data_IF_743033224643
#
_entry.id   IF_743033224643
#
_cell.length_a   1.000
_cell.length_b   1.000
_cell.length_c   1.000
_cell.angle_alpha   90.00
_cell.angle_beta   90.00
_cell.angle_gamma   90.00
#
_symmetry.space_group_name_H-M   'P 1'
#
loop_
_entity.id
_entity.type
_entity.pdbx_description
1 polymer ?
#
# COMPACT_ATOMS: atom_id res chain seq x y z
N UNK A 1 -19.17 12.08 -8.30
CA UNK A 1 -19.10 11.10 -9.39
C UNK A 1 -18.65 10.06 -8.71
N UNK A 2 -19.22 8.42 -9.67
CA UNK A 2 -18.88 7.15 -8.96
C UNK A 2 -17.44 6.90 -10.22
N UNK A 3 -16.84 6.05 -8.56
CA UNK A 3 -15.82 5.15 -9.53
C UNK A 3 -16.10 3.80 -10.16
N UNK A 4 -16.26 3.12 -11.37
CA UNK A 4 -16.11 2.15 -12.03
C UNK A 4 -15.20 1.08 -11.45
N UNK A 5 -15.83 0.26 -10.89
CA UNK A 5 -14.59 -1.00 -10.26
C UNK A 5 -14.98 -1.86 -10.81
N UNK A 6 -13.84 -3.05 -11.64
CA UNK A 6 -14.50 -4.37 -12.10
C UNK A 6 -13.58 -4.91 -11.33
N UNK A 7 -14.12 -6.38 -11.02
CA UNK A 7 -13.81 -7.53 -10.55
C UNK A 7 -13.76 -8.63 -10.98
N UNK A 8 -12.65 -9.52 -11.52
CA UNK A 8 -12.26 -10.95 -12.24
C UNK A 8 -12.67 -11.62 -10.87
N UNK A 9 -13.48 -13.28 -11.53
CA UNK A 9 -13.86 -13.88 -10.43
C UNK A 9 -13.16 -14.42 -9.54
N UNK A 10 -13.55 -14.12 -8.18
CA UNK A 10 -12.68 -14.75 -6.97
C UNK A 10 -11.60 -13.70 -6.51
N UNK A 11 -11.63 -12.67 -7.51
CA UNK A 11 -10.72 -10.93 -7.17
C UNK A 11 -11.24 -10.35 -5.54
N UNK A 12 -10.22 -10.22 -5.21
CA UNK A 12 -10.60 -9.31 -3.69
C UNK A 12 -10.28 -8.15 -3.56
N UNK A 13 -10.65 -7.18 -2.78
CA UNK A 13 -11.06 -6.32 -2.63
C UNK A 13 -11.43 -5.66 -1.21
N UNK A 14 -10.23 -4.77 -1.19
CA UNK A 14 -10.84 -4.34 0.50
C UNK A 14 -11.44 -2.89 0.23
N UNK A 15 -12.40 -2.83 1.53
CA UNK A 15 -12.98 -1.42 0.80
C UNK A 15 -13.24 -1.07 2.12
N UNK A 16 -13.25 0.36 3.12
CA UNK A 16 -13.65 0.12 4.11
C UNK A 16 -13.29 -0.23 5.14
N UNK A 17 -11.86 -1.12 5.54
CA UNK A 17 -12.09 -2.18 6.69
C UNK A 17 -12.47 -3.38 6.03
N UNK A 18 -13.11 -3.70 4.99
CA UNK A 18 -13.91 -5.05 4.99
C UNK A 18 -13.20 -5.82 3.63
N UNK A 19 -12.71 -7.00 3.36
CA UNK A 19 -12.09 -7.38 2.26
C UNK A 19 -13.21 -8.29 2.37
N UNK A 20 -13.42 -8.45 1.05
CA UNK A 20 -14.63 -8.66 -0.04
C UNK A 20 -14.36 -9.83 -0.88
N UNK A 21 -14.44 -10.91 -1.40
CA UNK A 21 -14.05 -11.45 -2.24
C UNK A 21 -15.43 -11.89 -3.78
N UNK A 22 -15.14 -11.64 -4.66
CA UNK A 22 -16.00 -11.83 -5.83
C UNK A 22 -16.44 -13.20 -5.79
N UNK A 23 -17.40 -13.48 -6.97
CA UNK A 23 -18.20 -14.77 -6.96
C UNK A 23 -17.18 -15.16 -8.02
N UNK A 24 -17.73 -16.48 -8.46
CA UNK A 24 -17.52 -16.76 -9.81
C UNK A 24 -17.34 -16.50 -11.36
N UNK A 25 -17.97 -15.37 -11.16
CA UNK A 25 -18.03 -14.50 -12.81
C UNK A 25 -17.82 -13.22 -12.41
N UNK A 26 -17.45 -12.22 -13.97
CA UNK A 26 -16.70 -11.24 -13.54
C UNK A 26 -18.03 -10.13 -12.98
N UNK A 27 -17.44 -9.12 -12.32
CA UNK A 27 -18.68 -8.10 -11.73
C UNK A 27 -17.91 -7.34 -12.02
N UNK A 28 -18.91 -5.68 -12.25
CA UNK A 28 -18.58 -4.56 -12.44
C UNK A 28 -19.79 -3.88 -11.29
N UNK A 29 -18.97 -2.80 -11.02
CA UNK A 29 -19.95 -2.35 -9.86
C UNK A 29 -19.67 -0.34 -9.87
N UNK A 30 -20.40 0.34 -9.32
CA UNK A 30 -20.21 1.81 -8.97
C UNK A 30 -20.22 1.91 -7.84
N UNK A 31 -18.68 2.66 -7.27
CA UNK A 31 -18.73 3.50 -5.92
C UNK A 31 -19.38 4.59 -6.18
N UNK A 32 -20.59 4.71 -5.38
CA UNK A 32 -20.83 6.46 -5.23
C UNK A 32 -20.51 7.44 -4.66
N UNK A 33 -19.91 7.04 -3.38
CA UNK A 33 -19.24 7.70 -2.02
C UNK A 33 -17.98 7.83 -2.38
N UNK A 34 -17.17 8.58 -1.69
CA UNK A 34 -15.57 8.81 -1.17
C UNK A 34 -15.94 7.39 -0.38
N UNK A 35 -14.51 6.45 -0.55
CA UNK A 35 -14.24 5.24 0.42
C UNK A 35 -12.41 4.87 0.09
N UNK A 36 -12.51 4.32 0.93
CA UNK A 36 -10.76 3.74 1.14
C UNK A 36 -10.88 2.30 0.52
N UNK A 37 -10.18 2.19 -0.29
CA UNK A 37 -10.21 0.86 -0.77
C UNK A 37 -8.66 0.52 -1.30
N UNK A 38 -8.16 -0.53 -1.44
CA UNK A 38 -7.73 -1.68 -2.20
C UNK A 38 -7.54 -2.88 -3.29
N UNK A 39 -7.01 -2.47 -4.34
CA UNK A 39 -6.90 -3.71 -5.09
C UNK A 39 -6.54 -4.59 -4.90
N UNK A 40 -7.05 -6.27 -5.46
CA UNK A 40 -5.63 -7.37 -4.69
C UNK A 40 -4.62 -6.93 -5.26
N UNK A 41 -4.75 -6.81 -6.46
CA UNK A 41 -3.20 -6.11 -6.72
C UNK A 41 -1.92 -5.56 -5.82
N UNK A 42 -3.13 -4.49 -5.10
CA UNK A 42 -2.48 -3.51 -4.32
C UNK A 42 -2.10 -3.67 -3.15
N UNK A 43 -2.97 -4.96 -2.37
CA UNK A 43 -2.72 -5.89 -0.91
C UNK A 43 -1.22 -6.55 -0.81
N UNK A 44 -0.89 -6.11 0.04
CA UNK A 44 0.70 -7.11 0.20
C UNK A 44 0.36 -7.65 2.03
N UNK A 45 0.50 -9.34 2.03
CA UNK A 45 0.05 -9.76 3.32
C UNK A 45 1.53 -9.62 4.13
N UNK A 46 1.39 -9.15 5.44
CA UNK A 46 2.63 -9.25 6.58
C UNK A 46 3.34 -10.91 6.15
N UNK A 47 2.54 -11.94 5.91
CA UNK A 47 3.10 -13.27 5.79
C UNK A 47 4.22 -12.95 4.73
N UNK A 48 3.91 -12.24 3.42
CA UNK A 48 4.35 -12.34 2.31
C UNK A 48 5.92 -11.13 2.25
N UNK A 49 5.72 -10.60 3.14
CA UNK A 49 6.78 -9.44 3.70
C UNK A 49 8.38 -9.54 4.36
N UNK A 50 8.95 -10.45 2.91
CA UNK A 50 10.31 -10.75 3.48
C UNK A 50 11.58 -9.83 3.16
N UNK A 51 11.45 -8.20 3.18
CA UNK A 51 12.43 -7.40 2.96
C UNK A 51 11.35 -6.21 3.96
N UNK A 52 12.66 -5.62 4.16
CA UNK A 52 12.57 -4.07 4.84
C UNK A 52 11.21 -3.46 4.08
N UNK A 53 11.55 -3.18 2.91
CA UNK A 53 10.80 -2.52 1.72
C UNK A 53 9.57 -2.80 1.88
N UNK A 54 9.12 -4.38 1.81
CA UNK A 54 8.11 -4.80 1.75
C UNK A 54 7.46 -4.47 3.12
N UNK A 55 7.91 -4.74 4.09
CA UNK A 55 7.24 -4.54 5.77
C UNK A 55 6.85 -3.30 5.63
N UNK A 56 7.51 -2.29 5.23
CA UNK A 56 7.53 -0.94 5.33
C UNK A 56 5.64 -0.37 4.17
N UNK A 57 5.73 -1.37 3.04
CA UNK A 57 4.55 -1.25 2.37
C UNK A 57 3.21 -2.17 3.50
N UNK A 58 3.77 -2.98 3.79
CA UNK A 58 2.38 -3.28 4.64
C UNK A 58 2.42 -2.08 6.00
N UNK A 59 3.40 -1.30 6.44
CA UNK A 59 2.72 0.01 7.43
C UNK A 59 1.68 0.81 6.38
N UNK A 60 2.17 0.83 4.93
CA UNK A 60 1.64 1.99 4.34
C UNK A 60 -0.04 1.61 3.97
N UNK A 61 -0.24 0.00 3.92
CA UNK A 61 -1.65 -0.43 3.71
C UNK A 61 -2.27 -0.13 5.34
N UNK A 62 -1.91 0.09 6.58
CA UNK A 62 -2.58 0.19 7.57
C UNK A 62 -2.96 1.63 7.90
N UNK A 63 -1.52 2.49 7.59
CA UNK A 63 -1.63 4.00 7.72
C UNK A 63 -3.17 4.24 6.62
N UNK A 64 -3.55 3.87 5.41
CA UNK A 64 -4.10 4.42 4.54
C UNK A 64 -5.84 3.50 4.98
N UNK A 65 -5.70 3.03 5.64
CA UNK A 65 -7.03 1.96 5.83
C UNK A 65 -7.50 2.36 7.42
N UNK A 66 -7.08 2.79 8.61
CA UNK A 66 -6.80 3.13 10.02
C UNK A 66 -6.70 4.24 10.28
N UNK A 67 -6.99 5.05 10.28
CA UNK A 67 -7.43 7.10 10.33
C UNK A 67 -6.57 7.60 11.33
N UNK A 68 -6.94 6.74 12.47
CA UNK A 68 -6.64 6.62 13.65
C UNK A 68 -4.80 5.94 13.78
N UNK A 69 -3.91 5.72 12.97
CA UNK A 69 -3.21 4.56 13.30
C UNK A 69 -1.64 5.68 13.24
N UNK A 70 -1.59 6.55 14.84
CA UNK A 70 -0.67 6.93 14.98
C UNK A 70 0.77 5.85 14.95
N UNK A 71 0.33 4.59 15.71
CA UNK A 71 1.48 3.74 16.06
C UNK A 71 2.33 3.53 14.64
N UNK A 72 1.29 3.68 13.92
CA UNK A 72 1.60 2.86 12.15
C UNK A 72 2.52 4.27 12.01
N UNK A 73 2.32 5.06 11.88
CA UNK A 73 3.65 6.68 11.40
C UNK A 73 4.47 6.51 11.97
N UNK A 74 4.44 5.98 13.28
CA UNK A 74 5.28 6.14 13.85
C UNK A 74 6.40 5.64 13.71
N UNK A 75 5.67 3.78 13.61
CA UNK A 75 6.62 2.85 12.85
C UNK A 75 7.42 3.32 11.40
N UNK A 76 6.73 3.39 10.29
CA UNK A 76 6.74 4.07 9.33
C UNK A 76 8.09 4.81 9.13
N UNK A 77 8.23 5.66 10.46
CA UNK A 77 9.27 6.48 10.24
C UNK A 77 10.40 5.58 11.02
N UNK A 78 10.37 4.48 11.57
CA UNK A 78 11.88 3.89 11.82
C UNK A 78 11.97 3.16 11.00
N UNK A 79 11.08 2.36 10.25
CA UNK A 79 11.47 1.75 8.99
C UNK A 79 12.09 2.76 8.23
N UNK A 80 11.92 3.53 7.63
CA UNK A 80 12.42 4.33 6.61
C UNK A 80 13.96 4.76 7.19
N UNK A 81 14.00 5.40 8.33
CA UNK A 81 15.28 5.74 8.70
C UNK A 81 16.46 4.22 8.81
N UNK A 82 15.91 3.21 8.87
CA UNK A 82 16.74 2.14 8.89
C UNK A 82 16.86 1.39 7.12
N UNK A 83 15.98 1.22 6.52
CA UNK A 83 16.29 1.43 5.07
C UNK A 83 17.12 2.68 4.59
N UNK A 84 17.04 3.56 5.02
CA UNK A 84 17.82 4.56 4.47
C UNK A 84 19.39 4.40 5.11
N UNK A 85 19.51 3.91 6.45
CA UNK A 85 20.97 3.48 6.64
C UNK A 85 21.80 2.14 5.56
N UNK A 86 20.87 1.56 5.82
CA UNK A 86 21.08 -0.12 4.88
C UNK A 86 21.48 0.25 3.10
N UNK A 87 20.29 1.20 2.95
CA UNK A 87 20.20 1.17 1.22
C UNK A 87 20.00 2.53 1.20
N UNK A 88 21.56 3.66 0.92
CA UNK A 88 21.46 5.12 0.62
C UNK A 88 20.31 5.31 -0.76
N UNK A 89 20.09 4.27 -1.23
CA UNK A 89 20.07 4.51 -3.22
C UNK A 89 18.44 4.64 -2.73
N UNK A 90 17.57 4.22 -1.62
CA UNK A 90 16.11 4.51 -1.45
C UNK A 90 15.97 5.64 -1.13
N UNK A 91 16.56 6.64 -1.00
CA UNK A 91 16.46 8.28 -0.30
C UNK A 91 14.96 8.96 -1.40
N UNK A 92 15.31 8.72 -2.43
CA UNK A 92 14.22 9.19 -3.23
C UNK A 92 13.14 8.60 -3.15
N UNK A 93 13.29 6.87 -3.15
CA UNK A 93 12.06 6.83 -2.48
C UNK A 93 10.98 7.31 -1.28
N UNK A 94 11.71 7.10 -0.08
CA UNK A 94 11.52 7.63 1.21
C UNK A 94 10.92 8.90 1.16
N UNK A 95 11.49 10.24 0.37
CA UNK A 95 11.30 11.44 0.28
C UNK A 95 9.97 11.24 -0.24
N UNK A 96 9.79 10.53 -1.64
CA UNK A 96 8.40 10.98 -2.32
C UNK A 96 7.27 10.39 -1.48
N UNK A 97 7.80 8.98 -0.52
CA UNK A 97 6.59 8.35 0.06
C UNK A 97 5.72 9.46 1.07
N UNK A 98 6.58 9.76 1.83
CA UNK A 98 6.56 10.91 2.87
C UNK A 98 6.24 11.88 2.65
N UNK A 99 6.17 12.33 1.00
CA UNK A 99 5.92 13.65 0.60
C UNK A 99 4.33 13.83 0.18
N UNK A 100 3.97 12.24 -0.12
CA UNK A 100 2.64 11.64 -0.91
C UNK A 100 1.69 11.55 0.24
N UNK A 101 2.01 11.15 1.31
CA UNK A 101 1.42 10.95 2.70
C UNK A 101 1.22 12.37 3.41
N UNK A 102 1.82 13.12 3.48
CA UNK A 102 1.56 14.34 3.75
C UNK A 102 0.44 14.90 3.39
N UNK A 103 0.48 14.90 1.69
CA UNK A 103 -0.61 15.82 1.03
C UNK A 103 -1.40 14.57 1.09
N UNK A 104 -1.50 13.59 1.76
CA UNK A 104 -3.11 12.62 1.73
C UNK A 104 -3.24 11.60 0.24
N UNK A 105 -2.17 11.88 -0.33
CA UNK A 105 -2.48 11.02 -1.59
C UNK A 105 -1.66 9.89 -1.54
N UNK A 106 -2.46 8.69 -0.44
CA UNK A 106 -1.93 7.21 -0.15
C UNK A 106 -1.92 6.10 -1.08
N UNK A 107 -2.54 6.45 -2.19
CA UNK A 107 -2.41 5.64 -3.31
C UNK A 107 -1.24 6.16 -4.17
N UNK A 108 -0.60 7.14 -4.07
CA UNK A 108 0.86 7.13 -4.61
C UNK A 108 1.81 6.79 -3.72
N UNK A 109 1.43 7.02 -2.51
CA UNK A 109 2.50 6.77 -1.54
C UNK A 109 2.67 4.38 -1.66
N UNK A 110 1.87 4.33 -1.49
CA UNK A 110 1.70 2.99 -1.87
C UNK A 110 2.58 2.32 -3.09
N UNK A 111 2.20 2.92 -4.19
CA UNK A 111 2.37 2.88 -5.40
C UNK A 111 4.69 3.13 -5.26
N UNK A 112 4.89 4.10 -4.52
CA UNK A 112 5.81 3.88 -4.74
C UNK A 112 6.74 3.06 -3.66
N UNK A 113 6.02 2.81 -2.72
CA UNK A 113 6.37 1.94 -1.67
C UNK A 113 6.84 0.44 -2.33
N UNK A 114 5.58 0.30 -3.50
CA UNK A 114 6.33 -0.79 -4.03
C UNK A 114 7.57 -1.10 -5.06
N UNK A 115 8.06 0.30 -5.61
CA UNK A 115 8.47 0.58 -6.44
C UNK A 115 9.98 0.52 -5.56
N UNK A 116 9.89 1.21 -4.63
CA UNK A 116 10.80 0.54 -3.44
C UNK A 116 11.04 -0.80 -3.20
N UNK A 117 10.11 -1.11 -3.02
CA UNK A 117 10.44 -3.19 -3.01
C UNK A 117 11.19 -3.79 -4.07
N UNK A 118 10.79 -2.93 -5.11
CA UNK A 118 11.27 -3.60 -6.01
C UNK A 118 12.54 -3.42 -6.42
N UNK A 119 12.83 -2.00 -6.00
CA UNK A 119 14.69 -1.89 -5.94
C UNK A 119 15.51 -2.30 -4.89
N UNK A 120 14.64 -2.58 -3.69
CA UNK A 120 15.50 -3.76 -3.11
C UNK A 120 15.37 -4.97 -3.44
N UNK A 121 14.98 -5.64 -4.03
CA UNK A 121 14.95 -6.90 -4.75
C UNK A 121 16.11 -7.13 -5.66
N UNK A 122 15.88 -5.66 -6.64
CA UNK A 122 17.34 -5.75 -7.47
C UNK A 122 18.55 -5.82 -6.83
N UNK A 123 18.43 -5.22 -5.60
CA UNK A 123 19.84 -4.83 -4.78
C UNK A 123 20.62 -6.35 -4.51
N UNK A 124 19.47 -7.29 -4.13
CA UNK A 124 19.78 -8.14 -3.33
C UNK A 124 19.80 -9.47 -4.26
N UNK A 125 19.88 -9.29 -5.60
CA UNK A 125 19.86 -10.52 -6.10
C UNK A 125 21.40 -10.56 -6.85
#
# INVERSE_FOLDING_TARGET
MALRIELKPAERLIINGALIRNGDRRSVFLVETPCRFLRESEIIREADADTASKKLCVTLQVIYLDESAAEAENLLVLQSTEILKTIPGSAPYLVAIHDALAAKQYHLAIKTGRKLAAFEDELIR
#
